data_IF_026543878617
#
_entry.id   IF_026543878617
#
_cell.length_a   1.000
_cell.length_b   1.000
_cell.length_c   1.000
_cell.angle_alpha   90.00
_cell.angle_beta   90.00
_cell.angle_gamma   90.00
#
_symmetry.space_group_name_H-M   'P 1'
#
loop_
_entity.id
_entity.type
_entity.pdbx_description
1 polymer ?
#
# COMPACT_ATOMS: atom_id res chain seq x y z
N UNK A 1 -14.13 -33.09 -17.89
CA UNK A 1 -13.17 -32.87 -17.51
C UNK A 1 -13.00 -31.04 -17.83
N UNK A 2 -13.07 -30.11 -17.16
CA UNK A 2 -13.21 -28.36 -17.32
C UNK A 2 -13.71 -28.06 -16.16
N UNK A 3 -12.77 -28.43 -15.09
CA UNK A 3 -12.40 -27.69 -13.41
C UNK A 3 -12.36 -26.08 -14.24
N UNK A 4 -13.09 -25.66 -14.30
CA UNK A 4 -12.84 -23.80 -14.55
C UNK A 4 -13.03 -23.32 -12.86
N UNK A 5 -12.21 -23.04 -12.39
CA UNK A 5 -11.95 -22.78 -11.36
C UNK A 5 -12.69 -21.52 -10.70
N UNK A 6 -13.63 -21.20 -9.86
CA UNK A 6 -14.55 -19.61 -10.00
C UNK A 6 -13.50 -18.70 -10.15
N UNK A 7 -13.03 -18.12 -10.79
CA UNK A 7 -12.03 -16.64 -10.84
C UNK A 7 -12.42 -15.77 -10.16
N UNK A 8 -14.02 -16.01 -9.81
CA UNK A 8 -14.93 -14.09 -9.20
C UNK A 8 -14.65 -14.27 -7.93
N UNK A 9 -14.15 -15.44 -7.39
CA UNK A 9 -14.02 -15.02 -5.88
C UNK A 9 -12.84 -14.88 -5.08
N UNK A 10 -12.10 -13.81 -6.14
CA UNK A 10 -10.91 -13.20 -5.73
C UNK A 10 -11.60 -11.69 -4.82
N UNK A 11 -11.09 -11.93 -3.54
CA UNK A 11 -11.13 -10.83 -2.51
C UNK A 11 -12.92 -11.60 -1.54
N UNK A 12 -12.78 -13.27 -1.91
CA UNK A 12 -13.80 -13.42 -1.33
C UNK A 12 -14.17 -13.35 -0.15
N UNK A 13 -15.33 -12.46 0.56
CA UNK A 13 -15.43 -12.35 2.14
C UNK A 13 -14.86 -13.62 2.84
N UNK A 14 -14.11 -13.34 3.29
CA UNK A 14 -14.01 -14.36 5.06
C UNK A 14 -14.79 -13.43 6.01
N UNK A 15 -16.26 -13.69 6.20
CA UNK A 15 -17.13 -13.00 7.35
C UNK A 15 -16.02 -13.08 8.59
N UNK A 16 -15.58 -13.87 9.07
CA UNK A 16 -15.18 -14.25 10.64
C UNK A 16 -14.08 -13.53 10.65
N UNK A 17 -13.10 -12.48 9.72
CA UNK A 17 -11.55 -11.72 10.07
C UNK A 17 -12.53 -10.31 9.57
N UNK A 18 -12.92 -9.20 8.58
CA UNK A 18 -12.81 -8.37 8.61
C UNK A 18 -14.11 -8.05 8.31
N UNK A 19 -15.05 -6.94 8.37
CA UNK A 19 -16.13 -6.93 7.80
C UNK A 19 -16.26 -5.58 6.37
N UNK A 20 -14.22 -5.96 5.95
CA UNK A 20 -14.35 -4.28 5.06
C UNK A 20 -13.65 -5.26 3.81
N UNK A 21 -13.75 -5.10 2.66
CA UNK A 21 -12.81 -5.15 1.38
C UNK A 21 -13.41 -4.27 0.60
N UNK A 22 -12.16 -4.22 -0.22
CA UNK A 22 -11.66 -2.87 -1.22
C UNK A 22 -12.71 -3.22 -2.46
N UNK A 23 -12.77 -4.13 -3.08
CA UNK A 23 -13.72 -4.61 -4.04
C UNK A 23 -15.29 -3.93 -3.86
N UNK A 24 -15.74 -4.03 -2.50
CA UNK A 24 -16.98 -3.81 -2.85
C UNK A 24 -16.85 -2.33 -2.70
N UNK A 25 -16.15 -1.53 -1.74
CA UNK A 25 -15.98 -0.09 -1.90
C UNK A 25 -15.71 0.68 -3.29
N UNK A 26 -14.77 -0.08 -4.35
CA UNK A 26 -14.77 0.23 -5.60
C UNK A 26 -16.09 0.24 -6.53
N UNK A 27 -16.64 -1.06 -6.18
CA UNK A 27 -18.07 -1.53 -7.17
C UNK A 27 -19.20 -0.28 -6.50
N UNK A 28 -19.27 0.22 -5.23
CA UNK A 28 -19.82 1.15 -4.68
C UNK A 28 -19.40 2.67 -5.49
N UNK A 29 -18.50 3.08 -5.86
CA UNK A 29 -17.95 4.25 -6.10
C UNK A 29 -18.62 4.06 -7.89
N UNK A 30 -17.89 3.24 -8.50
CA UNK A 30 -18.66 2.99 -9.57
C UNK A 30 -19.99 2.32 -10.11
N UNK A 31 -20.72 1.97 -9.67
CA UNK A 31 -21.65 2.04 -9.30
C UNK A 31 -22.84 3.21 -9.40
N UNK A 32 -22.09 4.25 -8.65
CA UNK A 32 -22.52 5.70 -7.96
C UNK A 32 -22.00 6.28 -9.28
N UNK A 33 -21.82 5.93 -10.77
CA UNK A 33 -21.26 6.72 -11.63
C UNK A 33 -19.51 7.83 -11.33
N UNK A 34 -18.49 7.31 -10.63
CA UNK A 34 -17.45 7.35 -11.01
C UNK A 34 -16.22 6.04 -11.71
N UNK A 35 -15.98 7.16 -12.63
CA UNK A 35 -15.33 6.73 -13.88
C UNK A 35 -14.08 5.95 -13.34
N UNK A 36 -13.88 4.50 -13.22
CA UNK A 36 -13.00 3.96 -12.79
C UNK A 36 -11.26 4.25 -13.30
N UNK A 37 -11.18 4.90 -14.06
CA UNK A 37 -9.65 5.38 -14.59
C UNK A 37 -9.57 6.67 -13.88
N UNK A 38 -10.16 7.26 -13.00
CA UNK A 38 -10.34 8.40 -11.83
C UNK A 38 -9.56 7.88 -10.51
N UNK A 39 -9.80 6.54 -9.83
CA UNK A 39 -9.75 6.09 -9.08
C UNK A 39 -8.22 5.43 -8.95
N UNK A 40 -7.64 5.78 -7.73
CA UNK A 40 -6.39 5.46 -7.28
C UNK A 40 -6.50 4.81 -6.06
N UNK A 41 -5.57 3.34 -6.16
CA UNK A 41 -6.32 2.64 -5.22
C UNK A 41 -5.02 2.80 -3.96
N UNK A 42 -5.34 2.82 -2.85
CA UNK A 42 -4.43 3.18 -1.77
C UNK A 42 -3.91 1.85 -0.90
N UNK A 43 -2.61 2.07 -1.00
CA UNK A 43 -2.03 0.77 -0.41
C UNK A 43 -1.07 1.34 1.06
N UNK A 44 -0.97 0.18 2.09
CA UNK A 44 -0.13 0.86 3.17
C UNK A 44 1.06 0.44 3.17
N UNK A 45 2.27 1.03 3.28
CA UNK A 45 3.83 0.39 3.71
C UNK A 45 4.01 0.82 5.26
N UNK A 46 2.94 0.04 5.36
CA UNK A 46 3.36 -0.34 7.19
C UNK A 46 1.91 -1.32 7.44
N UNK A 47 2.46 -2.04 8.57
CA UNK A 47 2.08 -3.03 9.36
C UNK A 47 1.02 -2.64 10.43
N UNK A 48 -0.41 -3.56 10.90
CA UNK A 48 -0.88 -3.29 11.91
C UNK A 48 -0.79 -4.61 12.69
N UNK A 49 -0.36 -4.33 13.73
CA UNK A 49 -0.27 -5.03 14.85
C UNK A 49 -1.30 -5.71 15.85
N UNK A 50 -1.31 -7.49 16.37
CA UNK A 50 -1.99 -7.48 16.93
C UNK A 50 -1.31 -8.75 18.21
N UNK A 51 -1.47 -8.34 19.08
CA UNK A 51 -0.74 -9.44 20.29
C UNK A 51 -1.45 -10.21 21.17
N UNK A 52 -1.17 -11.26 21.64
CA UNK A 52 -1.76 -12.24 22.32
C UNK A 52 -2.91 -12.98 21.47
N UNK A 53 -3.05 -13.06 20.48
CA UNK A 53 -4.16 -13.24 19.71
C UNK A 53 -3.44 -14.98 19.14
N UNK A 54 -4.51 -15.65 18.64
CA UNK A 54 -4.11 -16.39 17.97
C UNK A 54 -4.05 -17.20 16.38
N UNK A 55 -4.27 -16.12 16.35
CA UNK A 55 -4.01 -15.49 14.65
C UNK A 55 -5.20 -14.75 14.04
N UNK A 56 -5.49 -15.21 13.02
CA UNK A 56 -6.24 -13.66 11.94
C UNK A 56 -7.60 -14.32 12.00
N UNK A 57 -8.65 -13.33 12.77
CA UNK A 57 -9.73 -13.24 13.23
C UNK A 57 -10.09 -13.51 14.36
N UNK A 58 -9.13 -13.65 15.43
CA UNK A 58 -9.14 -14.43 16.97
C UNK A 58 -8.99 -13.32 17.79
N UNK A 59 -9.76 -13.34 18.93
CA UNK A 59 -9.83 -12.04 19.48
C UNK A 59 -7.78 -11.70 20.01
N UNK A 60 -7.46 -10.41 20.37
CA UNK A 60 -6.24 -10.07 20.81
C UNK A 60 -6.31 -9.60 22.00
N UNK A 61 -4.79 -9.25 22.97
CA UNK A 61 -5.16 -8.79 24.17
C UNK A 61 -4.37 -7.12 24.36
N UNK A 62 -3.82 -6.83 22.95
CA UNK A 62 -3.20 -5.31 22.92
C UNK A 62 -2.86 -5.35 21.36
N UNK A 63 -2.28 -4.08 21.21
CA UNK A 63 -1.64 -3.95 19.96
C UNK A 63 0.01 -3.61 19.85
N UNK A 64 0.94 -4.15 21.09
CA UNK A 64 1.78 -3.57 21.68
C UNK A 64 2.77 -2.45 20.94
N UNK A 65 4.22 -2.04 20.92
CA UNK A 65 4.78 -0.77 20.45
C UNK A 65 4.22 -0.48 18.95
N UNK A 66 5.46 0.02 18.31
CA UNK A 66 5.07 1.07 16.74
C UNK A 66 6.65 1.40 16.34
N UNK A 67 6.64 1.14 15.08
CA UNK A 67 7.95 2.19 14.27
C UNK A 67 7.45 3.62 15.60
N UNK A 68 6.61 4.00 15.22
CA UNK A 68 6.44 5.75 15.69
C UNK A 68 5.18 5.69 16.46
N UNK A 69 4.17 5.32 16.35
CA UNK A 69 2.51 4.74 17.27
C UNK A 69 2.24 3.59 17.43
N UNK A 70 1.49 3.31 18.57
CA UNK A 70 1.67 2.02 18.76
C UNK A 70 0.89 1.23 17.95
N UNK A 71 1.18 -0.03 17.96
CA UNK A 71 0.32 -0.96 16.63
C UNK A 71 0.49 -0.61 15.36
N UNK A 72 1.58 0.03 15.24
CA UNK A 72 2.00 0.53 13.46
C UNK A 72 3.81 -0.12 13.66
N UNK A 73 3.98 -0.80 12.18
CA UNK A 73 5.25 -0.85 11.94
C UNK A 73 5.22 -0.61 10.69
N UNK A 74 6.40 0.59 10.17
CA UNK A 74 7.01 0.98 8.91
C UNK A 74 7.48 -0.36 8.18
N UNK A 75 7.03 -0.51 7.17
CA UNK A 75 7.07 -1.68 6.08
C UNK A 75 8.72 -2.30 6.19
N UNK A 76 9.51 -1.42 6.29
CA UNK A 76 10.76 -1.54 5.97
C UNK A 76 11.60 -2.71 7.25
N UNK A 77 10.85 -2.64 8.08
CA UNK A 77 11.60 -3.47 9.61
C UNK A 77 11.03 -4.71 9.92
N UNK A 78 9.72 -5.23 8.68
CA UNK A 78 9.24 -6.35 8.88
C UNK A 78 9.45 -7.26 7.20
N UNK A 79 9.47 -8.41 7.64
CA UNK A 79 9.05 -9.50 8.73
C UNK A 79 10.19 -8.83 9.99
N UNK A 80 9.37 -9.43 11.34
CA UNK A 80 10.14 -9.41 12.41
C UNK A 80 11.02 -11.15 12.65
N UNK A 81 12.19 -11.24 13.02
CA UNK A 81 13.12 -12.21 13.46
C UNK A 81 12.10 -13.20 14.00
N UNK A 82 11.81 -14.45 13.80
CA UNK A 82 11.34 -15.45 14.26
C UNK A 82 9.65 -15.14 14.21
N UNK A 83 8.67 -14.63 13.61
CA UNK A 83 7.39 -14.51 12.62
C UNK A 83 7.68 -15.31 11.23
N UNK A 84 6.58 -16.08 11.17
CA UNK A 84 6.19 -16.31 9.09
C UNK A 84 5.35 -15.83 8.66
N UNK A 85 5.83 -15.36 7.58
CA UNK A 85 4.84 -14.52 6.74
C UNK A 85 3.84 -15.55 6.30
N UNK A 86 2.58 -15.29 6.04
CA UNK A 86 1.64 -15.96 5.33
C UNK A 86 0.76 -15.24 4.53
N UNK A 87 0.86 -15.33 2.90
CA UNK A 87 0.33 -14.68 2.24
C UNK A 87 -1.50 -15.97 1.87
N UNK A 88 -2.55 -14.99 1.75
CA UNK A 88 -3.52 -15.34 1.53
C UNK A 88 -4.45 -15.10 0.02
N UNK A 89 -3.61 -15.81 -0.66
CA UNK A 89 -4.30 -15.73 -2.25
C UNK A 89 -5.32 -15.62 -2.68
N UNK A 90 -6.55 -16.48 -1.88
CA UNK A 90 -7.85 -15.90 -2.15
C UNK A 90 -8.26 -14.50 -1.73
N UNK A 91 -8.15 -13.75 -0.36
CA UNK A 91 -8.41 -12.55 -0.07
C UNK A 91 -7.29 -11.26 -0.33
N UNK A 92 -6.09 -11.73 -1.25
CA UNK A 92 -5.08 -10.56 -1.83
C UNK A 92 -4.54 -9.62 -0.19
N UNK A 93 -3.98 -11.00 0.55
CA UNK A 93 -3.67 -10.18 1.74
C UNK A 93 -2.66 -11.19 2.70
N UNK A 94 -1.67 -10.33 3.34
CA UNK A 94 -0.68 -11.06 3.84
C UNK A 94 -0.51 -10.68 5.19
N UNK A 95 0.05 -11.68 5.89
CA UNK A 95 0.64 -11.32 7.29
C UNK A 95 1.55 -11.97 8.24
N UNK A 96 2.26 -11.61 8.81
CA UNK A 96 3.20 -12.45 9.39
C UNK A 96 2.80 -12.89 11.15
N UNK A 97 2.81 -14.00 11.54
CA UNK A 97 2.64 -14.49 12.67
C UNK A 97 3.94 -14.99 13.70
N UNK A 98 4.14 -14.66 15.09
CA UNK A 98 5.14 -15.44 16.03
C UNK A 98 4.13 -16.05 16.91
N UNK A 99 4.37 -17.16 16.59
CA UNK A 99 3.55 -18.21 17.78
C UNK A 99 4.07 -18.38 18.71
N UNK A 100 5.58 -17.98 19.08
CA UNK A 100 6.69 -17.66 20.37
C UNK A 100 5.59 -16.33 21.20
N UNK A 101 5.65 -15.39 20.91
CA UNK A 101 5.43 -14.16 21.06
C UNK A 101 3.51 -13.68 21.10
N UNK A 102 3.05 -14.57 20.14
CA UNK A 102 1.58 -14.17 19.57
C UNK A 102 1.26 -13.30 19.28
N UNK A 103 2.08 -12.46 18.72
CA UNK A 103 1.73 -11.22 17.77
C UNK A 103 1.89 -11.36 16.15
N UNK A 104 0.62 -11.32 15.87
CA UNK A 104 0.27 -11.15 14.39
C UNK A 104 0.32 -9.89 13.81
N UNK A 105 1.15 -9.74 12.63
CA UNK A 105 1.13 -7.83 12.14
C UNK A 105 0.50 -8.09 10.58
N UNK A 106 -0.46 -7.93 10.37
CA UNK A 106 -0.78 -7.31 9.10
C UNK A 106 0.01 -6.34 8.05
N UNK A 107 0.49 -6.82 6.80
CA UNK A 107 0.73 -5.39 5.81
C UNK A 107 1.21 -6.84 4.64
N UNK A 108 1.51 -5.68 3.71
CA UNK A 108 1.62 -6.10 2.19
C UNK A 108 2.73 -6.51 2.08
N UNK A 109 2.93 -7.88 1.36
CA UNK A 109 4.41 -8.22 0.82
C UNK A 109 4.72 -8.28 -0.69
N UNK A 110 5.56 -8.36 -1.09
CA UNK A 110 5.61 -8.07 -2.57
C UNK A 110 4.56 -9.38 -3.52
N UNK A 111 3.89 -10.81 -3.20
CA UNK A 111 3.15 -11.19 -4.07
C UNK A 111 1.74 -10.53 -3.94
N UNK A 112 1.54 -10.17 -2.46
CA UNK A 112 0.01 -9.08 -2.45
C UNK A 112 -0.06 -8.02 -3.32
N UNK A 113 1.58 -7.36 -3.44
CA UNK A 113 1.45 -6.32 -4.10
C UNK A 113 1.24 -6.43 -5.59
N UNK A 114 1.93 -7.60 -6.07
CA UNK A 114 1.60 -8.14 -7.41
C UNK A 114 0.41 -8.35 -7.92
N UNK A 115 -0.71 -9.13 -6.60
CA UNK A 115 -2.04 -9.55 -7.02
C UNK A 115 -2.67 -8.48 -7.34
N UNK A 116 -2.35 -7.04 -6.15
CA UNK A 116 -3.31 -5.99 -6.28
C UNK A 116 -3.08 -5.46 -7.39
N UNK A 117 -1.74 -5.19 -7.99
CA UNK A 117 -1.00 -4.73 -9.50
C UNK A 117 -2.04 -4.95 -10.48
N UNK A 118 -2.34 -6.33 -10.50
CA UNK A 118 -2.94 -7.45 -11.55
C UNK A 118 -4.47 -6.70 -11.29
N UNK A 119 -5.05 -6.86 -10.21
CA UNK A 119 -6.64 -6.44 -10.12
C UNK A 119 -6.44 -4.98 -10.39
N UNK A 120 -6.05 -3.77 -10.29
CA UNK A 120 -5.70 -2.68 -10.42
C UNK A 120 -5.83 -2.61 -11.99
N UNK A 121 -5.14 -3.18 -12.61
CA UNK A 121 -5.30 -3.15 -14.48
C UNK A 121 -6.75 -3.95 -14.81
N UNK A 122 -7.09 -4.91 -13.73
CA UNK A 122 -8.22 -6.03 -14.19
C UNK A 122 -9.55 -4.72 -13.82
N UNK A 123 -9.31 -3.66 -13.16
CA UNK A 123 -10.81 -3.18 -12.99
C UNK A 123 -10.62 -1.82 -13.55
N UNK A 124 -9.18 -2.03 -14.74
CA UNK A 124 -9.47 -0.67 -15.47
C UNK A 124 -9.44 0.50 -14.04
N UNK A 125 -8.59 0.59 -13.12
CA UNK A 125 -8.26 1.91 -11.97
C UNK A 125 -6.92 2.23 -12.83
N UNK A 126 -6.91 3.94 -12.37
CA UNK A 126 -5.73 4.52 -12.72
C UNK A 126 -4.52 4.45 -11.92
N UNK A 127 -4.49 3.88 -10.76
CA UNK A 127 -3.07 2.88 -10.47
C UNK A 127 -3.45 2.97 -9.23
N UNK A 128 -2.16 3.31 -8.09
CA UNK A 128 -2.04 2.86 -6.84
C UNK A 128 -1.17 4.34 -6.04
N UNK A 129 -1.79 4.01 -4.78
CA UNK A 129 -1.06 5.55 -4.25
C UNK A 129 -1.00 5.01 -2.69
N UNK A 130 0.32 5.35 -2.29
CA UNK A 130 0.91 4.33 -1.16
C UNK A 130 1.19 5.74 0.46
N UNK A 131 0.86 5.20 1.63
CA UNK A 131 0.91 5.75 2.46
C UNK A 131 1.80 5.02 3.56
N UNK A 132 3.14 5.65 3.85
CA UNK A 132 3.67 6.56 2.94
C UNK A 132 5.38 6.62 2.92
N UNK A 133 6.36 7.53 2.25
CA UNK A 133 7.40 7.17 1.58
C UNK A 133 8.19 6.30 2.45
N UNK A 134 8.41 7.36 3.65
CA UNK A 134 9.24 6.68 4.69
C UNK A 134 9.47 5.07 5.10
N UNK A 135 8.25 4.55 5.08
CA UNK A 135 8.70 3.44 5.19
C UNK A 135 8.36 1.93 4.48
N UNK A 136 8.55 2.44 2.85
CA UNK A 136 9.39 1.65 2.24
C UNK A 136 10.52 0.85 2.15
N UNK A 137 11.25 0.42 1.67
CA UNK A 137 12.58 -0.58 1.76
C UNK A 137 13.32 0.38 0.08
N UNK A 138 14.33 0.42 0.04
CA UNK A 138 15.30 1.22 -0.91
C UNK A 138 15.79 0.26 -1.83
N UNK A 139 15.67 -0.95 -1.57
CA UNK A 139 16.26 -2.12 -2.28
C UNK A 139 15.39 -3.07 -3.19
N UNK A 140 15.16 -3.90 -3.77
CA UNK A 140 14.66 -5.27 -4.51
C UNK A 140 13.62 -5.35 -3.66
N UNK A 141 13.17 -5.01 -2.38
CA UNK A 141 11.86 -4.98 -1.63
C UNK A 141 11.26 -4.65 -1.65
N UNK A 142 11.83 -3.13 -2.31
CA UNK A 142 10.45 -2.12 -2.54
C UNK A 142 9.23 -2.37 -3.12
N UNK A 143 8.38 -1.57 -2.50
CA UNK A 143 6.75 -2.36 -2.43
C UNK A 143 6.36 -1.23 -3.94
N UNK A 144 6.64 -0.12 -3.37
CA UNK A 144 6.38 0.94 -4.61
C UNK A 144 7.30 0.39 -5.76
N UNK A 145 8.36 0.24 -6.23
CA UNK A 145 9.02 -0.45 -7.43
C UNK A 145 8.35 -1.67 -7.88
N UNK A 146 7.96 -2.54 -7.03
CA UNK A 146 7.30 -3.69 -7.55
C UNK A 146 6.06 -3.23 -8.17
N UNK A 147 5.17 -2.22 -7.47
CA UNK A 147 4.20 -1.84 -8.22
C UNK A 147 4.45 -1.42 -9.48
N UNK A 148 5.29 -0.86 -9.32
CA UNK A 148 5.44 -0.17 -11.06
C UNK A 148 6.08 -1.03 -11.93
N UNK A 149 6.76 -1.89 -11.21
CA UNK A 149 7.31 -2.86 -12.42
C UNK A 149 5.74 -3.59 -13.00
N UNK A 150 5.28 -4.47 -11.80
CA UNK A 150 4.59 -5.10 -12.74
C UNK A 150 2.86 -4.28 -12.93
N UNK A 151 2.70 -2.91 -13.05
CA UNK A 151 1.93 -2.63 -13.06
C UNK A 151 1.85 -1.83 -14.75
N UNK A 152 3.11 -1.66 -14.65
CA UNK A 152 3.64 -1.09 -16.01
C UNK A 152 2.76 -0.02 -16.92
N UNK A 153 1.89 0.09 -16.32
CA UNK A 153 0.73 1.41 -17.01
C UNK A 153 1.26 2.83 -17.55
N UNK A 154 1.09 3.18 -18.45
CA UNK A 154 1.35 4.38 -18.80
C UNK A 154 1.38 5.64 -17.92
N UNK A 155 2.56 5.98 -17.25
CA UNK A 155 2.75 6.99 -16.26
C UNK A 155 2.02 8.04 -16.75
N UNK A 156 1.15 8.77 -16.04
CA UNK A 156 0.97 10.20 -16.63
C UNK A 156 2.19 11.22 -16.83
N UNK A 157 1.97 11.47 -17.87
CA UNK A 157 2.75 12.34 -18.55
C UNK A 157 2.52 14.16 -18.58
N UNK A 158 1.39 14.53 -18.14
CA UNK A 158 1.31 15.94 -17.50
C UNK A 158 2.36 16.57 -17.13
N UNK A 159 3.01 17.62 -17.86
CA UNK A 159 4.05 18.55 -17.25
C UNK A 159 3.15 18.99 -15.98
N UNK A 160 4.92 19.29 -15.28
CA UNK A 160 4.01 19.89 -14.03
C UNK A 160 4.36 21.71 -14.12
N UNK A 161 4.00 22.51 -13.32
CA UNK A 161 3.70 23.66 -13.31
C UNK A 161 4.79 23.89 -12.27
N UNK A 162 5.80 25.12 -13.05
CA UNK A 162 7.13 25.65 -12.47
C UNK A 162 6.79 26.78 -12.44
N UNK A 163 6.24 27.45 -13.07
CA UNK A 163 5.77 28.98 -12.96
C UNK A 163 4.83 29.64 -12.09
N UNK A 164 5.29 30.45 -11.20
CA UNK A 164 4.23 31.33 -10.11
C UNK A 164 4.75 32.10 -10.25
N UNK A 165 4.31 33.10 -11.41
CA UNK A 165 4.25 34.52 -10.89
C UNK A 165 3.57 35.62 -9.98
N UNK A 166 2.82 35.07 -9.72
CA UNK A 166 2.37 35.64 -8.39
C UNK A 166 2.86 34.69 -6.70
N UNK A 167 3.62 33.94 -6.92
CA UNK A 167 4.13 33.61 -5.66
C UNK A 167 4.78 34.44 -4.77
N UNK A 168 4.55 34.99 -3.17
CA UNK A 168 5.10 35.61 -2.22
C UNK A 168 6.76 35.52 -2.14
N UNK A 169 6.98 34.44 -2.35
CA UNK A 169 8.59 33.73 -2.46
C UNK A 169 9.31 34.25 -3.82
N UNK A 170 10.42 35.41 -3.28
CA UNK A 170 11.11 35.45 -4.31
C UNK A 170 11.56 34.81 -5.45
N UNK A 171 12.51 33.51 -4.78
CA UNK A 171 13.56 32.36 -5.24
C UNK A 171 12.09 31.67 -5.74
N UNK A 172 11.06 31.08 -5.39
CA UNK A 172 10.35 30.52 -6.53
C UNK A 172 9.60 31.15 -7.15
N UNK A 173 9.21 32.42 -6.70
CA UNK A 173 8.73 33.33 -8.88
C UNK A 173 9.96 33.39 -9.52
N UNK A 174 10.97 33.66 -9.12
CA UNK A 174 12.24 33.59 -9.72
C UNK A 174 12.65 32.11 -10.67
N UNK A 175 11.97 31.15 -10.13
CA UNK A 175 11.97 29.80 -10.21
C UNK A 175 13.15 29.15 -10.15
N UNK A 176 13.53 29.16 -8.46
CA UNK A 176 14.88 28.98 -7.84
C UNK A 176 15.79 29.13 -7.97
N UNK A 177 16.57 30.08 -9.00
CA UNK A 177 17.95 29.98 -10.17
C UNK A 177 18.64 29.90 -8.57
N UNK A 178 20.24 29.28 -8.89
CA UNK A 178 21.45 28.90 -8.82
C UNK A 178 22.05 30.62 -7.44
N UNK A 179 22.08 30.33 -6.56
CA UNK A 179 22.66 31.40 -5.60
C UNK A 179 24.27 32.37 -6.63
N UNK A 180 23.39 33.23 -6.93
CA UNK A 180 24.74 33.87 -7.13
C UNK A 180 25.91 34.14 -5.90
N UNK A 181 27.16 33.79 -6.72
CA UNK A 181 28.45 34.01 -5.44
C UNK A 181 28.62 35.43 -5.14
N UNK A 182 27.80 35.64 -4.35
CA UNK A 182 28.17 36.64 -3.45
C UNK A 182 30.00 36.26 -2.71
N UNK A 183 30.69 36.53 -3.20
CA UNK A 183 32.42 36.49 -2.89
C UNK A 183 32.20 36.99 -1.54
N UNK A 184 33.59 36.48 -0.26
CA UNK A 184 33.35 36.12 0.79
C UNK A 184 32.95 38.01 1.57
N UNK A 185 32.50 37.80 2.69
CA UNK A 185 31.88 38.53 3.60
C UNK A 185 33.13 39.37 3.90
#
# INVERSE_FOLDING_TARGET
MDQYVDWWNFMGEKPTTTPFETDAAINYYVSNGVVPSKLVLGLPLYGRSFEATDGLGTPFGGVGPGTWDAGAYDFKVLPFSGATEVYDNLTGSSYSYDRITRQLISYDTLPVVDQKAAWIKQRGLRGAMWWEMSADQANEDSLIRNMHDVLSLEIDNSLNQLIYNNSAYDNLRAGMPEPTDTGPA
#
